data_IF_125618794161
#
_entry.id   IF_125618794161
#
_cell.length_a   1.000
_cell.length_b   1.000
_cell.length_c   1.000
_cell.angle_alpha   90.00
_cell.angle_beta   90.00
_cell.angle_gamma   90.00
#
_symmetry.space_group_name_H-M   'P 1'
#
loop_
_entity.id
_entity.type
_entity.pdbx_description
1 polymer ?
#
# COMPACT_ATOMS: atom_id res chain seq x y z
N UNK A 1 14.93 5.65 13.53
CA UNK A 1 14.56 4.54 12.29
C UNK A 1 13.34 4.66 11.71
N UNK A 2 12.81 4.51 10.04
CA UNK A 2 11.77 3.23 10.05
C UNK A 2 12.69 2.06 8.70
N UNK A 3 11.94 1.42 8.50
CA UNK A 3 12.43 0.32 7.91
C UNK A 3 11.96 0.44 6.92
N UNK A 4 12.14 0.70 5.28
CA UNK A 4 10.98 0.49 3.92
C UNK A 4 11.72 -0.27 3.36
N UNK A 5 11.43 -1.38 3.12
CA UNK A 5 11.37 -2.48 2.79
C UNK A 5 10.42 -2.11 1.03
N UNK A 6 11.39 -2.31 0.23
CA UNK A 6 10.91 -1.91 -1.54
C UNK A 6 10.90 -2.96 -2.21
N UNK A 7 9.99 -4.09 -2.67
CA UNK A 7 10.16 -5.40 -3.39
C UNK A 7 10.23 -5.19 -4.98
N UNK A 8 9.82 -3.88 -5.50
CA UNK A 8 10.19 -3.87 -6.69
C UNK A 8 10.70 -2.05 -7.21
N UNK A 9 11.51 -2.24 -7.93
CA UNK A 9 12.12 -0.70 -8.67
C UNK A 9 10.75 0.19 -8.98
N UNK A 10 10.16 -0.44 -9.68
CA UNK A 10 8.96 0.26 -9.84
C UNK A 10 7.72 0.62 -9.33
N UNK A 11 7.84 0.26 -7.69
CA UNK A 11 6.90 0.64 -6.66
C UNK A 11 7.47 0.93 -5.88
N UNK A 12 8.13 2.59 -6.18
CA UNK A 12 9.13 2.80 -5.03
C UNK A 12 8.22 3.80 -4.02
N UNK A 13 8.86 3.67 -2.77
CA UNK A 13 8.52 4.55 -1.52
C UNK A 13 7.75 6.21 -1.58
N UNK A 14 7.95 6.56 -2.83
CA UNK A 14 7.18 7.65 -3.82
C UNK A 14 7.66 8.67 -2.70
N UNK A 15 6.24 9.65 -2.40
CA UNK A 15 5.62 10.75 -1.75
C UNK A 15 5.76 10.00 -0.05
N UNK A 16 5.49 8.83 0.19
CA UNK A 16 5.50 8.77 1.16
C UNK A 16 6.71 8.74 1.96
N UNK A 17 7.47 8.39 1.32
CA UNK A 17 9.09 8.34 1.91
C UNK A 17 9.91 10.26 2.11
N UNK A 18 8.92 11.31 1.49
CA UNK A 18 9.11 12.39 1.69
C UNK A 18 8.74 12.81 2.50
N UNK A 19 7.22 12.59 2.84
CA UNK A 19 6.69 12.74 3.71
C UNK A 19 7.01 12.56 5.59
N UNK A 20 7.56 11.08 5.38
CA UNK A 20 8.06 10.60 6.26
C UNK A 20 9.33 10.93 6.75
N UNK A 21 10.12 11.62 5.59
CA UNK A 21 11.68 12.66 6.14
C UNK A 21 11.06 13.43 6.71
N UNK A 22 10.15 14.46 5.76
CA UNK A 22 9.41 15.63 6.55
C UNK A 22 9.26 15.35 8.21
N UNK A 23 8.31 14.55 8.43
CA UNK A 23 8.35 14.10 10.07
C UNK A 23 9.77 13.86 10.65
N UNK A 24 11.03 14.21 10.39
CA UNK A 24 11.94 14.08 10.97
C UNK A 24 12.61 12.86 11.59
N UNK A 25 12.37 11.28 10.53
CA UNK A 25 12.71 10.13 10.85
C UNK A 25 13.59 9.86 9.77
N UNK A 26 14.83 8.87 10.08
CA UNK A 26 15.74 8.17 9.04
C UNK A 26 14.57 7.45 8.64
N UNK A 27 15.20 6.93 7.24
CA UNK A 27 14.67 6.24 6.38
C UNK A 27 15.88 5.00 6.26
N UNK A 28 15.54 3.84 6.52
CA UNK A 28 16.98 3.03 6.15
C UNK A 28 15.56 1.92 5.35
N UNK A 29 16.24 2.01 3.71
CA UNK A 29 15.93 0.98 2.33
C UNK A 29 16.35 -0.24 2.59
N UNK A 30 15.47 -1.20 2.42
CA UNK A 30 15.53 -2.32 2.12
C UNK A 30 15.14 -2.64 0.44
N UNK A 31 15.63 -3.47 0.11
CA UNK A 31 15.19 -3.46 -1.94
C UNK A 31 15.75 -5.03 -1.91
N UNK A 32 15.18 -6.02 -1.89
CA UNK A 32 15.10 -7.38 -2.58
C UNK A 32 15.33 -7.25 -3.78
N UNK A 33 14.82 -6.81 -4.56
CA UNK A 33 15.17 -6.65 -5.83
C UNK A 33 16.39 -6.39 -6.46
N UNK A 34 17.01 -5.68 -5.48
CA UNK A 34 18.81 -5.40 -6.11
C UNK A 34 20.07 -6.16 -4.88
N UNK A 35 18.98 -6.90 -4.37
CA UNK A 35 19.72 -8.46 -3.46
C UNK A 35 20.00 -7.86 -2.21
N UNK A 36 19.33 -6.86 -1.71
CA UNK A 36 19.47 -6.88 -0.11
C UNK A 36 18.28 -8.47 0.46
N UNK A 37 19.14 -8.28 1.64
CA UNK A 37 18.13 -9.48 2.86
C UNK A 37 17.06 -8.91 3.19
N UNK A 38 15.89 -9.77 3.46
CA UNK A 38 15.05 -8.65 4.83
C UNK A 38 15.96 -8.60 5.71
N UNK A 39 15.74 -7.84 6.56
CA UNK A 39 16.84 -7.82 7.87
C UNK A 39 16.04 -8.58 9.34
N UNK A 40 16.94 -9.40 9.95
CA UNK A 40 16.22 -9.24 11.54
C UNK A 40 15.60 -8.17 11.89
N UNK A 41 14.34 -8.83 12.58
CA UNK A 41 13.72 -8.38 13.32
C UNK A 41 14.50 -7.47 14.22
N UNK A 42 14.98 -7.34 14.93
CA UNK A 42 16.51 -6.47 16.05
C UNK A 42 16.95 -5.46 15.20
N UNK A 43 17.22 -5.53 13.79
CA UNK A 43 17.32 -4.01 12.96
C UNK A 43 16.17 -3.16 11.95
N UNK A 44 14.77 -3.09 12.18
CA UNK A 44 14.31 -2.59 11.51
C UNK A 44 14.00 -1.38 12.35
N UNK A 45 14.66 -1.35 13.75
CA UNK A 45 14.07 0.46 14.46
C UNK A 45 12.97 0.03 14.86
N UNK A 46 11.80 1.71 14.52
CA UNK A 46 10.76 1.15 15.38
C UNK A 46 9.51 1.26 14.70
N UNK A 47 9.86 1.21 13.35
CA UNK A 47 8.78 1.60 12.76
C UNK A 47 8.91 0.60 11.30
N UNK A 48 8.04 -0.33 10.75
CA UNK A 48 8.32 -0.60 9.06
C UNK A 48 7.18 0.08 7.91
N UNK A 49 7.67 -0.12 6.88
CA UNK A 49 6.90 0.02 5.72
C UNK A 49 7.25 -1.07 4.99
N UNK A 50 5.74 -1.77 4.51
CA UNK A 50 6.64 -2.72 3.45
C UNK A 50 5.40 -2.53 2.39
N UNK A 51 6.24 -2.10 0.88
CA UNK A 51 5.47 -1.29 0.06
C UNK A 51 4.86 -2.50 -1.40
N UNK A 52 4.51 -2.15 -2.40
CA UNK A 52 4.00 -3.06 -3.40
C UNK A 52 4.83 -3.95 -3.96
N UNK A 53 4.14 -4.64 -5.59
CA UNK A 53 5.38 -4.97 -6.30
C UNK A 53 4.72 -5.58 -6.86
N UNK A 54 4.58 -6.58 -8.45
CA UNK A 54 4.05 -7.11 -9.76
C UNK A 54 4.44 -8.33 -9.33
N UNK A 55 5.41 -9.03 -8.51
CA UNK A 55 4.81 -10.67 -8.16
C UNK A 55 4.01 -11.07 -7.35
N UNK A 56 2.96 -11.87 -7.09
CA UNK A 56 2.33 -12.34 -6.48
C UNK A 56 3.07 -12.90 -4.68
N UNK A 57 2.03 -13.01 -3.83
CA UNK A 57 2.40 -13.26 -2.42
C UNK A 57 2.48 -14.90 -2.56
N UNK A 58 2.65 -15.17 -3.80
CA UNK A 58 3.07 -16.78 -3.48
C UNK A 58 4.12 -17.40 -4.34
N UNK A 59 4.96 -16.32 -4.98
CA UNK A 59 5.78 -16.23 -5.71
C UNK A 59 7.59 -16.77 -4.81
N UNK A 60 7.36 -17.87 -4.02
CA UNK A 60 8.29 -17.84 -3.21
C UNK A 60 9.70 -18.52 -4.06
N UNK A 61 9.17 -19.00 -5.49
CA UNK A 61 10.03 -19.95 -6.01
C UNK A 61 11.28 -18.99 -6.70
N UNK A 62 10.42 -17.33 -7.42
CA UNK A 62 11.27 -16.57 -7.68
C UNK A 62 12.06 -15.73 -6.94
N UNK A 63 10.86 -15.66 -5.95
CA UNK A 63 11.21 -14.51 -4.96
C UNK A 63 11.54 -14.86 -3.50
N UNK A 64 12.04 -15.88 -3.41
CA UNK A 64 12.52 -16.64 -2.06
C UNK A 64 12.27 -15.89 -0.73
N UNK A 65 12.90 -14.36 -0.97
CA UNK A 65 12.91 -13.45 0.49
C UNK A 65 11.37 -13.59 0.79
N UNK A 66 10.50 -13.68 0.16
CA UNK A 66 9.02 -13.95 0.51
C UNK A 66 8.82 -14.39 1.86
N UNK A 67 9.50 -15.46 1.92
CA UNK A 67 9.41 -16.14 3.09
C UNK A 67 9.69 -15.80 4.38
N UNK A 68 11.04 -14.85 4.42
CA UNK A 68 11.45 -14.35 5.95
C UNK A 68 10.74 -13.19 5.93
N UNK A 69 10.16 -12.15 4.64
CA UNK A 69 9.52 -11.18 4.94
C UNK A 69 8.23 -12.01 5.78
N UNK A 70 7.47 -12.75 5.42
CA UNK A 70 6.05 -13.22 6.22
C UNK A 70 6.66 -13.87 7.90
N UNK A 71 8.06 -14.11 7.78
CA UNK A 71 8.33 -14.13 9.29
C UNK A 71 8.43 -12.67 9.90
N UNK A 72 9.39 -12.25 9.28
CA UNK A 72 9.29 -10.81 9.48
C UNK A 72 7.88 -10.01 10.11
N UNK A 73 7.15 -10.21 9.36
CA UNK A 73 5.39 -9.65 9.16
C UNK A 73 4.74 -10.25 10.63
N UNK A 74 5.14 -11.73 10.86
CA UNK A 74 4.41 -11.89 11.94
C UNK A 74 5.28 -11.85 13.57
N UNK A 75 6.40 -11.51 13.06
CA UNK A 75 7.20 -11.24 14.52
C UNK A 75 7.12 -9.09 14.75
N UNK A 76 6.68 -8.75 13.98
CA UNK A 76 6.33 -7.06 13.45
C UNK A 76 4.74 -7.09 14.62
N UNK A 77 4.12 -7.52 14.14
CA UNK A 77 2.60 -7.76 14.70
C UNK A 77 2.45 -8.00 16.42
N UNK A 78 3.16 -9.25 16.45
CA UNK A 78 3.45 -10.27 17.88
C UNK A 78 4.30 -9.13 18.72
N UNK A 79 5.03 -8.24 18.36
CA UNK A 79 5.97 -6.77 19.18
C UNK A 79 5.27 -5.95 19.02
N UNK A 80 3.89 -6.10 18.22
CA UNK A 80 3.21 -4.53 18.24
C UNK A 80 3.87 -3.38 17.61
N UNK A 81 4.90 -3.34 16.78
CA UNK A 81 5.57 -3.05 16.25
C UNK A 81 4.44 -2.14 15.24
N UNK A 82 5.09 -0.60 15.30
CA UNK A 82 4.02 0.31 14.30
C UNK A 82 4.26 -0.07 12.99
N UNK A 83 3.49 -0.58 11.89
CA UNK A 83 3.95 -1.01 10.85
C UNK A 83 3.00 -0.49 9.42
N UNK A 84 2.60 0.01 8.47
CA UNK A 84 2.39 -0.05 6.83
C UNK A 84 2.67 -0.83 6.31
N UNK A 85 1.54 -1.62 5.75
CA UNK A 85 1.69 -3.26 4.40
C UNK A 85 1.30 -2.19 3.10
N UNK A 86 1.73 -2.00 1.92
CA UNK A 86 1.04 -1.71 0.98
C UNK A 86 0.76 -2.30 -0.06
N UNK A 87 -0.39 -3.12 -0.84
CA UNK A 87 -0.85 -3.65 -1.96
C UNK A 87 0.22 -5.10 -1.39
N UNK A 88 0.80 -5.68 -2.43
CA UNK A 88 1.72 -6.66 -2.48
C UNK A 88 2.57 -6.53 -0.87
N UNK A 89 2.59 -6.39 -0.24
CA UNK A 89 2.75 -5.84 1.37
C UNK A 89 2.05 -6.30 2.57
N UNK A 90 0.90 -5.61 1.62
CA UNK A 90 -0.58 -6.35 2.45
C UNK A 90 -1.51 -7.87 2.70
N UNK A 91 -1.11 -8.44 1.10
CA UNK A 91 -1.35 -9.25 0.59
C UNK A 91 -0.23 -10.20 1.45
N UNK A 92 1.18 -10.35 1.42
CA UNK A 92 1.63 -11.01 2.24
C UNK A 92 1.38 -11.04 3.70
N UNK A 93 0.85 -9.93 3.97
CA UNK A 93 1.11 -9.99 5.35
C UNK A 93 -0.31 -10.54 5.99
N UNK A 94 -0.95 -10.45 5.12
CA UNK A 94 -2.49 -11.20 5.41
C UNK A 94 -1.94 -12.70 5.46
N UNK A 95 -1.01 -13.32 4.13
CA UNK A 95 -0.80 -15.11 4.31
C UNK A 95 0.30 -15.18 5.53
N UNK A 96 0.80 -13.94 6.01
CA UNK A 96 2.09 -14.44 7.08
C UNK A 96 1.12 -14.58 8.71
N UNK A 97 -0.22 -13.83 8.12
CA UNK A 97 -0.96 -13.83 9.94
C UNK A 97 -2.03 -15.28 9.51
N UNK A 98 -2.07 -16.06 8.72
CA UNK A 98 -2.80 -17.08 8.47
C UNK A 98 -4.38 -16.38 7.47
N UNK A 99 -4.34 -15.81 7.07
CA UNK A 99 -5.53 -14.96 6.21
C UNK A 99 -5.11 -15.92 4.74
N UNK A 100 -5.81 -15.62 3.58
CA UNK A 100 -5.42 -16.05 2.00
C UNK A 100 -5.90 -14.92 1.20
N UNK A 101 -4.98 -15.08 0.04
CA UNK A 101 -5.05 -14.15 -1.24
C UNK A 101 -5.36 -15.01 -1.97
N UNK A 102 -5.77 -14.47 -3.28
CA UNK A 102 -5.94 -15.17 -4.73
C UNK A 102 -5.26 -14.22 -5.39
N UNK A 103 -4.47 -14.93 -6.40
CA UNK A 103 -3.61 -14.68 -7.42
C UNK A 103 -4.46 -15.99 -9.20
N UNK A 104 -5.04 -14.91 -10.12
CA UNK A 104 -5.55 -13.34 -9.65
C UNK A 104 -6.82 -13.47 -8.38
N UNK A 105 -7.33 -12.31 -8.67
CA UNK A 105 -8.56 -12.23 -7.55
C UNK A 105 -9.72 -11.85 -8.23
N UNK A 106 -10.56 -13.21 -7.49
CA UNK A 106 -11.94 -13.19 -8.07
C UNK A 106 -12.66 -12.39 -8.68
N UNK A 107 -12.36 -11.15 -7.92
CA UNK A 107 -13.23 -9.79 -8.11
C UNK A 107 -12.67 -9.31 -9.42
N UNK A 108 -11.89 -9.64 -9.96
CA UNK A 108 -11.06 -8.99 -11.42
C UNK A 108 -10.15 -7.76 -10.57
N UNK A 109 -9.42 -7.54 -11.24
CA UNK A 109 -8.47 -6.52 -11.13
C UNK A 109 -8.94 -5.01 -11.47
N UNK A 110 -8.08 -3.95 -10.35
CA UNK A 110 -8.56 -2.56 -9.97
C UNK A 110 -7.46 -1.65 -10.38
N UNK A 111 -7.88 -0.78 -11.06
CA UNK A 111 -6.56 0.20 -11.77
C UNK A 111 -6.83 1.36 -12.11
N UNK A 112 -6.64 2.50 -11.11
CA UNK A 112 -6.85 3.97 -11.32
C UNK A 112 -7.35 4.34 -10.02
N UNK A 113 -8.09 5.45 -10.22
CA UNK A 113 -9.16 5.97 -9.10
C UNK A 113 -10.30 5.39 -8.67
N UNK A 114 -10.48 4.81 -7.25
CA UNK A 114 -11.65 3.78 -7.19
C UNK A 114 -11.79 4.64 -5.95
N UNK A 115 -12.85 4.48 -5.37
CA UNK A 115 -13.88 5.00 -3.92
C UNK A 115 -13.95 4.03 -2.97
N UNK A 116 -13.22 3.97 -2.04
CA UNK A 116 -13.10 2.98 -0.51
C UNK A 116 -14.99 3.07 -0.03
N UNK A 117 -15.18 2.09 0.16
CA UNK A 117 -16.29 2.29 1.18
C UNK A 117 -15.66 1.99 2.41
N UNK A 118 -16.01 2.81 3.58
CA UNK A 118 -15.29 2.81 4.58
C UNK A 118 -16.37 1.77 5.42
N UNK A 119 -15.54 1.33 6.57
CA UNK A 119 -16.83 0.70 7.67
C UNK A 119 -17.17 1.41 8.63
N UNK A 120 -17.95 0.90 9.59
CA UNK A 120 -17.86 1.49 10.82
C UNK A 120 -17.00 1.44 11.99
N UNK A 121 -16.30 0.40 11.49
CA UNK A 121 -14.79 0.58 12.41
C UNK A 121 -13.95 1.26 11.77
N UNK A 122 -13.79 1.73 10.71
CA UNK A 122 -13.07 2.71 10.47
C UNK A 122 -12.75 4.09 11.72
N UNK A 123 -14.04 4.44 11.40
CA UNK A 123 -13.99 5.74 11.83
C UNK A 123 -13.87 5.57 13.31
N UNK A 124 -13.75 4.42 14.39
CA UNK A 124 -13.43 4.24 15.48
C UNK A 124 -11.96 3.31 15.48
N UNK A 125 -11.34 3.44 14.71
CA UNK A 125 -10.37 2.21 14.69
C UNK A 125 -9.08 3.72 15.50
N UNK A 126 -8.00 3.28 16.01
CA UNK A 126 -7.26 4.16 17.52
C UNK A 126 -6.33 4.96 15.62
N UNK A 127 -5.88 3.60 14.96
CA UNK A 127 -4.48 4.24 13.76
C UNK A 127 -5.59 4.95 12.62
N UNK A 128 -6.81 4.75 12.11
CA UNK A 128 -6.71 4.85 10.80
C UNK A 128 -8.33 6.34 11.20
N UNK A 129 -8.61 6.46 12.29
CA UNK A 129 -9.66 7.18 11.67
C UNK A 129 -8.89 8.75 12.04
N UNK A 130 -8.10 8.71 12.48
CA UNK A 130 -7.11 10.22 12.27
C UNK A 130 -6.96 10.51 10.40
N UNK A 131 -6.64 9.53 9.59
CA UNK A 131 -6.14 9.46 8.19
C UNK A 131 -7.39 9.70 7.75
N UNK A 132 -8.65 9.22 7.73
CA UNK A 132 -9.65 9.38 7.14
C UNK A 132 -10.19 10.95 7.51
N UNK A 133 -10.27 10.95 8.94
CA UNK A 133 -10.85 12.36 9.15
C UNK A 133 -9.79 13.84 8.35
N UNK A 134 -8.71 13.50 7.86
CA UNK A 134 -8.11 14.50 7.15
C UNK A 134 -7.84 14.40 6.13
N UNK A 135 -8.22 13.19 5.14
CA UNK A 135 -9.03 12.86 4.43
C UNK A 135 -10.13 13.50 3.58
N UNK A 136 -11.33 13.06 4.86
CA UNK A 136 -12.42 13.76 3.99
C UNK A 136 -12.49 15.49 4.92
N UNK A 137 -11.51 15.95 5.63
CA UNK A 137 -11.29 17.12 5.49
C UNK A 137 -11.18 18.28 4.46
N UNK A 138 -10.28 17.21 3.62
CA UNK A 138 -9.55 18.00 2.47
C UNK A 138 -10.36 17.68 1.19
N UNK A 139 -11.10 16.54 1.54
CA UNK A 139 -12.45 16.79 -0.13
C UNK A 139 -13.12 17.53 0.32
N UNK A 140 -14.21 17.68 1.61
CA UNK A 140 -14.60 18.78 1.58
C UNK A 140 -14.41 20.33 1.39
N UNK A 141 -13.15 20.51 1.61
CA UNK A 141 -12.45 21.99 1.13
C UNK A 141 -12.27 21.63 -0.25
N UNK A 142 -11.78 20.41 -1.36
CA UNK A 142 -12.06 20.76 -2.72
C UNK A 142 -13.41 20.35 -3.38
N UNK A 143 -14.01 20.37 -2.85
CA UNK A 143 -15.56 19.78 -3.06
C UNK A 143 -15.53 19.07 -3.63
N UNK A 144 -15.24 17.74 -3.54
CA UNK A 144 -14.87 16.53 -3.68
C UNK A 144 -15.94 15.99 -3.06
N UNK A 145 -16.73 14.92 -3.61
CA UNK A 145 -17.91 14.14 -2.73
C UNK A 145 -17.31 13.24 -2.09
N UNK A 146 -18.03 12.91 -0.45
CA UNK A 146 -17.85 12.00 0.20
C UNK A 146 -18.53 11.21 0.73
N UNK A 147 -20.13 10.88 0.44
CA UNK A 147 -20.72 10.40 1.10
C UNK A 147 -20.98 10.55 2.67
N UNK A 148 -21.14 12.03 2.92
CA UNK A 148 -20.82 12.25 4.50
C UNK A 148 -19.82 11.34 5.14
N UNK A 149 -18.89 11.40 4.36
CA UNK A 149 -17.38 10.70 4.98
C UNK A 149 -17.39 9.59 5.05
N UNK A 150 -18.03 8.75 4.58
CA UNK A 150 -18.68 7.30 4.62
C UNK A 150 -17.51 6.80 3.44
N UNK A 151 -17.25 7.16 2.04
CA UNK A 151 -16.13 7.29 0.61
C UNK A 151 -15.11 8.10 0.54
N UNK A 152 -14.08 7.56 0.03
CA UNK A 152 -12.61 8.47 -0.25
C UNK A 152 -12.10 7.99 -1.86
N UNK A 153 -11.77 8.98 -2.43
CA UNK A 153 -11.37 8.21 -3.59
C UNK A 153 -9.19 7.91 -2.78
N UNK A 154 -9.22 6.90 -3.54
CA UNK A 154 -7.43 6.52 -3.55
C UNK A 154 -7.07 5.76 -4.58
N UNK A 155 -5.98 5.86 -4.99
CA UNK A 155 -5.21 5.35 -6.44
C UNK A 155 -5.20 3.60 -6.28
N UNK A 156 -5.74 2.60 -7.26
CA UNK A 156 -4.82 1.13 -6.85
C UNK A 156 -4.59 0.58 -8.02
N UNK A 157 -3.82 -0.70 -8.13
CA UNK A 157 -3.40 -0.75 -9.39
C UNK A 157 -2.70 -2.39 -8.89
N UNK A 158 -3.82 -3.17 -8.60
CA UNK A 158 -3.79 -5.12 -8.86
C UNK A 158 -4.48 -5.66 -9.21
N UNK A 159 -4.06 -7.25 -9.25
CA UNK A 159 -4.73 -8.40 -10.57
C UNK A 159 -5.00 -8.80 -8.81
N UNK A 160 -4.61 -9.61 -8.20
CA UNK A 160 -4.43 -10.31 -6.87
C UNK A 160 -4.97 -9.52 -5.73
N UNK A 161 -5.43 -9.91 -4.54
CA UNK A 161 -5.85 -9.50 -3.61
C UNK A 161 -6.10 -10.13 -2.52
N UNK A 162 -6.29 -10.18 -1.45
CA UNK A 162 -7.06 -10.61 0.32
C UNK A 162 -8.06 -10.91 -0.23
N UNK A 163 -8.74 -12.05 0.15
CA UNK A 163 -9.53 -12.55 -0.16
C UNK A 163 -10.55 -13.49 1.50
N UNK A 164 -9.43 -13.62 2.41
CA UNK A 164 -10.16 -13.80 3.72
C UNK A 164 -9.39 -13.15 4.48
N UNK A 165 -9.39 -12.15 5.21
CA UNK A 165 -8.83 -11.81 6.59
C UNK A 165 -8.48 -12.77 7.29
N UNK A 166 -7.13 -12.59 8.13
CA UNK A 166 -6.98 -13.07 9.23
C UNK A 166 -7.47 -13.38 10.48
N UNK A 167 -7.75 -14.39 11.09
CA UNK A 167 -8.50 -14.00 12.46
C UNK A 167 -8.02 -12.58 13.62
N UNK A 168 -8.86 -12.22 14.24
CA UNK A 168 -8.51 -11.38 14.94
C UNK A 168 -7.88 -10.03 14.63
N UNK A 169 -8.36 -9.94 12.97
CA UNK A 169 -7.87 -8.48 12.18
C UNK A 169 -9.47 -7.48 12.16
N UNK A 170 -9.32 -6.66 12.24
CA UNK A 170 -10.40 -5.73 11.43
C UNK A 170 -10.51 -5.07 10.15
N UNK A 171 -11.59 -5.50 9.55
CA UNK A 171 -11.66 -4.77 8.00
C UNK A 171 -11.79 -3.40 8.44
N UNK A 172 -11.39 -2.24 7.51
CA UNK A 172 -11.28 -0.85 7.67
C UNK A 172 -12.28 -0.30 6.27
N UNK A 173 -12.04 -0.83 5.29
CA UNK A 173 -12.74 -0.38 3.96
C UNK A 173 -12.58 -1.39 2.77
N UNK A 174 -13.48 -1.43 1.71
CA UNK A 174 -13.45 -2.18 0.68
C UNK A 174 -13.77 -1.11 -0.39
N UNK A 175 -13.48 -1.75 -1.69
CA UNK A 175 -14.05 -1.38 -2.78
C UNK A 175 -14.65 -2.18 -3.55
N UNK A 176 -15.71 -1.90 -5.02
CA UNK A 176 -16.39 -2.54 -5.80
C UNK A 176 -15.82 -3.77 -6.49
N UNK A 177 -14.47 -3.75 -6.39
CA UNK A 177 -13.79 -4.54 -6.88
C UNK A 177 -12.84 -5.34 -5.70
N UNK A 178 -12.99 -5.16 -4.92
CA UNK A 178 -12.05 -5.93 -3.42
C UNK A 178 -12.75 -5.06 -2.34
N UNK A 179 -12.84 -6.54 -1.75
CA UNK A 179 -13.65 -6.84 -0.45
C UNK A 179 -13.03 -6.19 0.88
N UNK A 180 -11.47 -6.33 0.25
CA UNK A 180 -10.51 -5.84 1.56
C UNK A 180 -9.53 -5.20 1.07
N UNK A 181 -10.12 -3.71 0.82
CA UNK A 181 -8.91 -2.55 0.73
C UNK A 181 -7.90 -1.51 1.88
N UNK A 182 -8.68 -2.09 2.87
CA UNK A 182 -7.62 -1.57 4.18
C UNK A 182 -8.16 -2.90 5.22
N UNK A 183 -7.10 -2.97 6.00
CA UNK A 183 -7.22 -3.71 7.11
C UNK A 183 -6.18 -3.65 8.11
N UNK A 184 -6.47 -4.05 9.71
CA UNK A 184 -5.64 -3.59 10.95
C UNK A 184 -5.46 -4.96 11.72
N UNK A 185 -4.24 -5.24 12.06
CA UNK A 185 -3.98 -6.89 12.71
C UNK A 185 -2.50 -5.44 14.13
N UNK A 186 -3.00 -5.28 14.67
CA UNK A 186 -2.57 -4.85 16.22
C UNK A 186 -2.16 -3.57 15.93
N UNK A 187 -0.94 -3.26 15.72
CA UNK A 187 -0.59 -1.79 14.91
C UNK A 187 0.10 -2.10 13.65
N UNK A 188 -0.53 -3.14 13.06
CA UNK A 188 0.19 -3.02 11.52
C UNK A 188 -1.36 -3.01 10.91
N UNK A 189 -1.10 -1.57 9.98
CA UNK A 189 -2.02 -0.99 8.85
C UNK A 189 -1.74 -1.45 7.82
N UNK A 190 -2.48 -2.28 7.02
CA UNK A 190 -2.69 -2.92 5.78
C UNK A 190 -3.30 -2.65 4.68
N UNK A 191 -2.76 -2.09 3.36
CA UNK A 191 -3.41 -0.79 2.53
C UNK A 191 -3.44 -1.56 1.36
N UNK A 192 -4.34 -2.53 0.45
CA UNK A 192 -4.55 -2.64 -0.99
C UNK A 192 -4.25 -1.65 -2.03
N UNK A 193 -4.82 -0.19 -1.39
CA UNK A 193 -4.35 0.78 -2.41
C UNK A 193 -2.99 1.27 -2.28
N UNK A 194 -2.71 2.58 -2.81
CA UNK A 194 -1.23 3.21 -3.40
C UNK A 194 -1.47 4.50 -2.35
N UNK A 195 -1.42 4.87 -1.19
CA UNK A 195 -1.04 5.93 -0.74
C UNK A 195 0.12 7.12 -1.36
N UNK A 196 0.90 6.11 -1.53
CA UNK A 196 2.46 6.68 -1.78
C UNK A 196 2.39 6.88 -3.11
N UNK A 197 1.57 6.85 -4.22
CA UNK A 197 1.65 7.29 -5.56
C UNK A 197 1.27 8.54 -5.52
N UNK A 198 1.37 8.96 -7.41
CA UNK A 198 1.12 9.88 -7.76
C UNK A 198 0.17 9.94 -8.81
N UNK A 199 -0.47 11.21 -9.62
CA UNK A 199 -1.36 11.18 -10.83
C UNK A 199 0.05 10.64 -12.14
N UNK A 200 1.01 10.91 -11.59
CA UNK A 200 2.21 10.53 -12.94
C UNK A 200 2.44 8.72 -12.97
N UNK A 201 2.74 8.60 -11.50
CA UNK A 201 2.70 6.87 -11.26
C UNK A 201 1.60 6.37 -11.60
N UNK A 202 -0.04 6.98 -11.30
CA UNK A 202 -0.93 5.21 -11.84
C UNK A 202 -0.95 5.84 -13.46
N UNK A 203 -0.63 6.96 -13.76
CA UNK A 203 -0.57 6.81 -15.49
C UNK A 203 0.73 6.02 -15.90
N UNK A 204 1.81 5.77 -15.44
CA UNK A 204 2.35 4.84 -16.06
C UNK A 204 1.89 3.41 -15.97
N UNK A 205 1.83 2.65 -14.58
CA UNK A 205 1.28 1.39 -14.10
C UNK A 205 -0.19 1.41 -14.80
N UNK A 206 -1.30 2.11 -15.12
CA UNK A 206 -2.10 2.17 -16.44
C UNK A 206 -1.95 1.81 -17.23
N UNK A 207 -0.61 2.39 -18.08
CA UNK A 207 -0.70 2.63 -19.18
C UNK A 207 -0.13 1.04 -19.59
N UNK A 208 0.90 0.27 -18.67
CA UNK A 208 1.34 -0.99 -18.88
C UNK A 208 0.43 -1.72 -18.60
N UNK A 209 -0.77 -1.68 -17.82
CA UNK A 209 -1.63 -2.94 -17.49
C UNK A 209 -2.31 -2.82 -18.26
N UNK A 210 -2.91 -1.76 -19.49
CA UNK A 210 -3.83 -1.74 -20.81
C UNK A 210 -2.55 -2.43 -21.71
N UNK A 211 -1.34 -1.80 -22.25
CA UNK A 211 -0.68 -2.99 -22.95
C UNK A 211 -0.72 -4.53 -22.66
N UNK A 212 -0.37 -5.02 -21.25
CA UNK A 212 -0.52 -6.52 -21.31
C UNK A 212 -1.88 -6.93 -21.17
N UNK A 213 -3.19 -5.95 -21.25
CA UNK A 213 -4.54 -6.57 -21.43
C UNK A 213 -4.50 -6.49 -23.08
N UNK A 214 -3.87 -6.03 -23.88
CA UNK A 214 -3.71 -5.77 -24.86
C UNK A 214 -2.65 -7.04 -25.73
N UNK A 215 -2.39 -7.81 -25.13
CA UNK A 215 -1.27 -8.95 -25.17
C UNK A 215 0.40 -8.22 -25.62
N UNK A 216 0.30 -7.34 -25.49
CA UNK A 216 2.18 -6.72 -25.73
C UNK A 216 2.92 -7.40 -25.04
N UNK A 217 2.46 -8.09 -23.99
CA UNK A 217 3.31 -8.84 -22.90
C UNK A 217 2.95 -9.77 -22.63
N UNK A 218 3.45 -10.43 -22.04
CA UNK A 218 2.66 -10.98 -20.55
C UNK A 218 3.31 -11.09 -19.53
N UNK A 219 2.69 -11.62 -18.18
CA UNK A 219 2.43 -11.06 -16.72
C UNK A 219 2.96 -10.11 -16.53
N UNK A 220 2.37 -9.58 -15.21
CA UNK A 220 2.92 -8.16 -14.75
C UNK A 220 4.33 -7.42 -14.34
N UNK A 221 5.46 -8.18 -13.67
CA UNK A 221 6.89 -7.71 -13.95
C UNK A 221 7.58 -7.33 -15.17
N UNK A 222 6.45 -8.20 -16.19
CA UNK A 222 7.74 -8.12 -17.89
C UNK A 222 6.71 -6.37 -18.21
N UNK A 223 5.46 -6.37 -17.80
CA UNK A 223 4.41 -5.00 -18.26
C UNK A 223 4.91 -4.41 -17.44
N UNK A 224 5.60 -4.13 -16.78
CA UNK A 224 6.07 -2.93 -15.36
C UNK A 224 7.45 -2.18 -16.26
N UNK A 225 8.23 -3.48 -17.01
CA UNK A 225 9.36 -3.05 -17.49
C UNK A 225 9.22 -2.52 -18.86
N UNK A 226 8.12 -2.88 -19.78
CA UNK A 226 7.97 -2.25 -20.48
C UNK A 226 8.47 -0.34 -21.21
N UNK A 227 9.23 -0.35 -21.87
CA UNK A 227 9.86 0.91 -22.50
C UNK A 227 8.35 1.55 -23.08
N UNK A 228 8.42 2.72 -22.60
CA UNK A 228 7.44 3.71 -23.21
C UNK A 228 7.26 3.79 -24.71
N UNK A 229 8.30 3.72 -25.56
CA UNK A 229 8.36 3.34 -26.61
C UNK A 229 7.70 2.61 -27.30
N UNK A 230 7.43 1.74 -26.55
CA UNK A 230 7.08 0.36 -27.13
C UNK A 230 5.15 0.25 -26.31
N UNK A 231 4.80 1.04 -25.71
CA UNK A 231 3.35 0.90 -25.78
C UNK A 231 2.82 1.88 -26.54
N UNK A 232 1.48 1.00 -26.96
CA UNK A 232 0.44 1.13 -27.70
C UNK A 232 -0.32 2.41 -27.63
N UNK A 233 -0.69 2.90 -28.59
CA UNK A 233 -1.49 4.37 -28.24
C UNK A 233 -3.10 4.13 -27.70
N UNK A 234 -3.68 2.81 -27.70
CA UNK A 234 -4.64 3.09 -26.64
C UNK A 234 -4.11 2.74 -25.10
N UNK A 235 -2.92 2.23 -24.98
CA UNK A 235 -2.25 2.05 -23.88
C UNK A 235 -1.91 2.99 -22.81
N UNK A 236 -1.16 4.17 -23.75
CA UNK A 236 -0.75 5.48 -23.18
C UNK A 236 -2.09 6.10 -22.92
N UNK A 237 -2.95 6.05 -23.81
CA UNK A 237 -4.80 7.09 -23.66
C UNK A 237 -5.10 6.49 -22.01
N UNK A 238 -5.19 5.08 -21.95
CA UNK A 238 -5.58 4.47 -21.00
C UNK A 238 -4.56 5.39 -19.43
N UNK A 239 -3.68 5.37 -19.26
CA UNK A 239 -2.53 6.20 -18.57
C UNK A 239 -2.77 7.31 -18.26
N UNK A 240 -3.30 7.95 -19.44
CA UNK A 240 -3.11 9.66 -20.14
C UNK A 240 -4.82 9.98 -18.64
N UNK A 241 -5.84 9.26 -19.06
CA UNK A 241 -6.90 9.65 -18.46
C UNK A 241 -6.68 9.01 -16.97
N UNK A 242 -6.55 8.08 -16.75
CA UNK A 242 -6.28 7.74 -15.19
C UNK A 242 -5.42 8.96 -14.18
N UNK A 243 -4.70 9.05 -14.91
CA UNK A 243 -3.59 10.31 -14.45
C UNK A 243 -4.95 11.55 -14.47
N UNK A 244 -5.40 12.17 -15.15
CA UNK A 244 -6.26 12.95 -14.84
C UNK A 244 -7.58 12.83 -13.83
N UNK A 245 -7.78 11.70 -13.79
CA UNK A 245 -8.81 11.55 -13.00
C UNK A 245 -7.90 11.33 -11.39
N UNK A 246 -6.87 10.97 -11.28
CA UNK A 246 -5.93 10.77 -9.65
C UNK A 246 -5.29 12.28 -9.89
N UNK A 247 -5.52 13.60 -10.24
CA UNK A 247 -5.00 14.86 -10.35
C UNK A 247 -6.49 15.81 -9.98
N UNK A 248 -7.51 15.12 -10.30
CA UNK A 248 -8.94 15.95 -9.79
C UNK A 248 -9.20 15.48 -8.32
N UNK A 249 -8.51 14.83 -7.84
CA UNK A 249 -8.61 13.79 -6.16
C UNK A 249 -7.36 14.29 -5.49
N UNK A 250 -6.55 15.14 -5.74
CA UNK A 250 -5.05 14.92 -5.50
C UNK A 250 -4.89 15.73 -3.75
N UNK A 251 -5.96 16.26 -3.48
CA UNK A 251 -6.24 17.49 -2.27
C UNK A 251 -6.48 15.92 -1.78
N UNK A 252 -6.90 15.00 -1.62
CA UNK A 252 -7.75 13.51 -0.83
C UNK A 252 -5.98 13.03 -0.93
N UNK A 253 -5.63 12.58 -1.77
CA UNK A 253 -4.49 11.74 -1.78
C UNK A 253 -3.74 12.05 -0.90
N UNK A 254 -3.16 13.71 -1.31
CA UNK A 254 -2.08 14.17 -0.41
C UNK A 254 -2.15 14.65 1.14
N UNK A 255 -3.64 14.43 1.77
CA UNK A 255 -4.44 14.66 2.72
C UNK A 255 -3.88 12.78 3.73
N UNK A 256 -4.53 12.35 2.90
CA UNK A 256 -4.09 10.66 3.64
C UNK A 256 -2.96 10.33 3.46
N UNK A 257 -2.23 10.35 2.54
CA UNK A 257 -0.63 10.17 2.48
C UNK A 257 0.07 10.51 3.99
N UNK A 258 -0.17 12.00 4.11
CA UNK A 258 0.89 12.72 5.08
C UNK A 258 0.40 12.54 6.20
N UNK A 259 -1.23 12.18 6.55
CA UNK A 259 -1.84 12.03 7.68
C UNK A 259 -1.32 10.56 8.23
N UNK A 260 -1.40 9.80 6.74
CA UNK A 260 -0.47 8.32 7.22
C UNK A 260 0.81 8.46 7.79
N UNK A 261 1.80 9.30 7.08
CA UNK A 261 3.33 9.65 7.38
C UNK A 261 3.60 9.79 8.90
N UNK A 262 2.25 10.74 9.40
CA UNK A 262 2.33 11.58 10.65
C UNK A 262 1.93 10.80 11.87
N UNK A 263 0.85 9.64 11.42
CA UNK A 263 0.23 8.79 11.99
C UNK A 263 1.67 7.55 12.65
N UNK A 264 2.11 6.73 11.59
CA UNK A 264 3.51 6.02 11.53
C UNK A 264 4.55 6.69 12.49
N UNK A 265 5.07 7.79 11.90
CA UNK A 265 5.63 8.41 13.06
C UNK A 265 5.64 9.02 14.67
N UNK A 266 4.35 9.26 14.77
CA UNK A 266 4.04 9.64 16.18
C UNK A 266 4.09 7.74 17.00
N UNK A 267 3.39 6.90 16.15
CA UNK A 267 3.31 5.58 16.81
C UNK A 267 4.96 4.88 16.71
N UNK A 268 5.83 5.43 16.09
CA UNK A 268 7.18 4.76 15.84
C UNK A 268 7.89 5.87 17.27
N UNK A 269 7.77 6.54 17.54
CA UNK A 269 8.20 7.28 18.80
C UNK A 269 7.57 7.11 20.06
N UNK A 270 6.72 6.63 19.91
CA UNK A 270 5.43 6.12 21.27
C UNK A 270 6.07 4.68 21.58
N UNK A 271 6.29 3.62 20.75
CA UNK A 271 6.66 2.88 20.36
C UNK A 271 8.61 2.41 21.50
N UNK A 272 9.40 3.25 20.47
CA UNK A 272 10.61 3.39 20.78
C UNK A 272 10.82 3.90 22.65
N UNK A 273 9.84 5.01 22.86
CA UNK A 273 9.64 5.34 24.26
C UNK A 273 9.04 4.05 25.00
N UNK A 274 8.68 3.20 25.01
CA UNK A 274 7.88 2.21 26.06
C UNK A 274 8.87 1.09 25.82
N UNK A 275 9.54 0.50 24.70
CA UNK A 275 10.80 -0.07 25.05
C UNK A 275 11.92 0.35 25.63
N UNK A 276 12.45 1.42 25.53
CA UNK A 276 13.58 2.15 26.47
C UNK A 276 12.79 2.32 27.59
N UNK A 277 11.78 2.19 28.37
CA UNK A 277 11.25 2.29 29.36
C UNK A 277 10.99 0.64 30.00
N UNK A 278 11.61 0.07 29.20
CA UNK A 278 11.21 -1.68 29.91
C UNK A 278 12.82 -2.67 30.06
N UNK A 279 13.96 -1.97 29.80
CA UNK A 279 15.19 -2.48 29.65
C UNK A 279 16.05 -1.56 30.94
#
# INVERSE_FOLDING_TARGET
VITVIEPEAFAPVGRLGEWLFAEGVTLRMVRPWSGDAIPDFSEIGSGLVVLGGAMSAHDDADHPWLADLRGLLRRIVDERVPAVAICLGAQVAAEALGGDTACPSPHGPEGGVVELELTEAAGQDAVFSDIVDEAVRAAVRAGIPTRDGTRLPVIVSHDDGVVRLPEGTTLLASSPGSPVQAWRAGKLLALQHHPESTPARIEYWRARSAARALGVVEGEEAAEALPDADLPQEAVAAGARARVEAEKVEPVLQAFGRALARTLVRNARAYRTAAATTR
#
